data_IF_266177501155
#
_entry.id   IF_266177501155
#
_cell.length_a   1.000
_cell.length_b   1.000
_cell.length_c   1.000
_cell.angle_alpha   90.00
_cell.angle_beta   90.00
_cell.angle_gamma   90.00
#
_symmetry.space_group_name_H-M   'P 1'
#
loop_
_entity.id
_entity.type
_entity.pdbx_description
1 polymer ?
#
# COMPACT_ATOMS: atom_id res chain seq x y z
N UNK A 1 -17.46 2.70 -5.72
CA UNK A 1 -17.11 3.94 -5.32
C UNK A 1 -15.81 4.49 -5.57
N UNK A 2 -16.22 5.45 -4.95
CA UNK A 2 -14.86 6.69 -4.86
C UNK A 2 -14.02 6.92 -4.24
N UNK A 3 -12.53 6.91 -4.49
CA UNK A 3 -11.59 7.02 -3.10
C UNK A 3 -10.94 7.79 -3.48
N UNK A 4 -10.40 8.80 -2.70
CA UNK A 4 -9.18 9.81 -2.41
C UNK A 4 -8.00 8.61 -2.23
N UNK A 5 -6.31 9.00 -2.53
CA UNK A 5 -5.87 8.38 -2.24
C UNK A 5 -4.48 9.06 -2.27
N UNK A 6 -4.33 9.61 -1.28
CA UNK A 6 -2.53 10.15 -0.72
C UNK A 6 -1.29 9.58 -1.48
N UNK A 7 -0.43 10.26 -1.63
CA UNK A 7 0.71 9.89 -2.50
C UNK A 7 0.28 8.65 -2.89
N UNK A 8 -0.34 8.95 -3.88
CA UNK A 8 -1.20 7.79 -4.98
C UNK A 8 0.18 7.34 -6.15
N UNK A 9 1.16 7.54 -5.95
CA UNK A 9 2.40 6.86 -6.80
C UNK A 9 3.69 6.50 -5.78
N UNK A 10 3.62 6.72 -4.68
CA UNK A 10 4.20 5.91 -3.75
C UNK A 10 4.23 4.58 -3.86
N UNK A 11 5.42 3.15 -3.58
CA UNK A 11 4.78 1.87 -3.56
C UNK A 11 3.58 1.34 -3.12
N UNK A 12 2.76 1.55 -1.70
CA UNK A 12 1.92 1.17 -1.07
C UNK A 12 0.52 1.89 -2.11
N UNK A 13 1.06 3.37 -2.75
CA UNK A 13 -0.27 4.09 -2.64
C UNK A 13 -0.53 3.88 -4.75
N UNK A 14 0.71 3.19 -5.08
CA UNK A 14 0.37 3.01 -6.72
C UNK A 14 0.15 1.38 -6.51
N UNK A 15 0.02 1.04 -5.58
CA UNK A 15 -0.32 -0.84 -5.67
C UNK A 15 -2.01 -0.47 -4.96
N UNK A 16 -2.28 0.12 -4.03
CA UNK A 16 -3.84 0.46 -4.06
C UNK A 16 -4.62 1.41 -4.57
N UNK A 17 -3.78 2.02 -5.45
CA UNK A 17 -4.60 2.64 -6.61
C UNK A 17 -5.08 1.50 -7.83
N UNK A 18 -3.56 0.65 -8.36
CA UNK A 18 -4.10 -0.64 -9.67
C UNK A 18 -5.33 -0.87 -9.05
N UNK A 19 -5.07 -1.72 -7.72
CA UNK A 19 -6.22 -2.69 -7.23
C UNK A 19 -7.33 -2.51 -7.26
N UNK A 20 -7.62 -0.83 -6.86
CA UNK A 20 -8.85 -0.37 -6.57
C UNK A 20 -9.22 -0.06 -8.14
N UNK A 21 -8.61 0.60 -9.00
CA UNK A 21 -9.14 0.33 -10.30
C UNK A 21 -9.29 -0.92 -11.03
N UNK A 22 -8.46 -1.67 -10.91
CA UNK A 22 -8.86 -3.09 -11.67
C UNK A 22 -10.25 -3.80 -11.07
N UNK A 23 -10.48 -3.40 -9.89
CA UNK A 23 -11.86 -3.60 -9.15
C UNK A 23 -13.20 -2.98 -9.76
N UNK A 24 -12.39 -1.86 -10.23
CA UNK A 24 -13.78 -1.17 -11.00
C UNK A 24 -14.22 0.29 -10.49
N UNK A 25 -13.45 0.56 -9.20
CA UNK A 25 -13.33 1.85 -8.89
C UNK A 25 -12.94 2.98 -9.06
N UNK A 26 -13.49 4.23 -8.93
CA UNK A 26 -13.24 5.51 -9.30
C UNK A 26 -12.13 6.17 -7.95
N UNK A 27 -11.21 6.78 -8.64
CA UNK A 27 -9.66 7.16 -7.75
C UNK A 27 -9.54 8.51 -8.23
N UNK A 28 -9.08 9.09 -7.24
CA UNK A 28 -8.72 10.54 -7.27
C UNK A 28 -7.38 10.42 -6.55
N UNK A 29 -6.16 10.73 -7.03
CA UNK A 29 -4.92 10.70 -6.52
C UNK A 29 -4.45 11.87 -6.00
N UNK A 30 -3.62 12.00 -5.14
CA UNK A 30 -3.19 13.25 -4.72
C UNK A 30 -1.44 12.48 -4.67
N UNK A 31 -0.76 13.69 -5.15
CA UNK A 31 0.96 13.25 -4.97
C UNK A 31 1.47 14.41 -4.43
N UNK A 32 3.20 14.39 -4.29
CA UNK A 32 3.83 15.82 -4.18
C UNK A 32 4.05 16.12 -5.10
N UNK A 33 4.48 17.77 -5.07
CA UNK A 33 4.35 18.60 -6.06
C UNK A 33 5.93 17.89 -6.86
N UNK A 34 6.82 17.35 -6.76
CA UNK A 34 8.16 16.95 -7.29
C UNK A 34 7.75 15.27 -7.09
N UNK A 35 7.77 14.89 -8.33
CA UNK A 35 7.81 13.00 -8.69
C UNK A 35 9.02 13.04 -9.31
N UNK A 36 9.63 11.87 -8.53
CA UNK A 36 11.10 10.92 -9.23
C UNK A 36 10.59 10.19 -10.31
N UNK A 37 11.73 9.88 -11.39
CA UNK A 37 11.34 9.37 -12.58
C UNK A 37 10.77 7.77 -12.29
N UNK A 38 10.81 7.16 -10.78
CA UNK A 38 10.07 6.27 -11.04
C UNK A 38 8.26 6.36 -11.23
N UNK A 39 8.18 7.42 -10.26
CA UNK A 39 6.96 7.67 -9.98
C UNK A 39 6.43 9.17 -11.44
N UNK A 40 7.39 9.46 -12.26
CA UNK A 40 6.67 9.80 -13.53
C UNK A 40 6.24 8.66 -14.65
N UNK A 41 6.97 7.66 -13.94
CA UNK A 41 6.83 6.18 -14.96
C UNK A 41 5.69 5.98 -14.72
N UNK A 42 5.42 5.79 -13.28
CA UNK A 42 3.97 5.27 -12.67
C UNK A 42 3.09 5.76 -13.39
N UNK A 43 3.26 6.98 -12.89
CA UNK A 43 2.14 8.04 -13.49
C UNK A 43 1.22 7.61 -14.85
N UNK A 44 2.11 7.93 -15.69
CA UNK A 44 2.14 7.35 -17.29
C UNK A 44 0.79 5.79 -17.03
N UNK A 45 0.75 5.09 -16.27
CA UNK A 45 0.08 4.02 -16.27
C UNK A 45 -0.94 4.22 -15.65
N UNK A 46 -1.20 4.78 -14.68
CA UNK A 46 -2.65 4.86 -13.81
C UNK A 46 -3.15 6.19 -14.59
N UNK A 47 -2.38 7.29 -15.42
CA UNK A 47 -3.14 8.29 -15.92
C UNK A 47 -3.76 7.75 -17.41
N UNK A 48 -3.71 6.72 -17.55
CA UNK A 48 -4.36 6.36 -18.53
C UNK A 48 -5.78 5.42 -18.68
N UNK A 49 -6.09 5.50 -17.22
CA UNK A 49 -7.27 4.47 -16.75
C UNK A 49 -8.10 5.81 -16.70
N UNK A 50 -9.80 4.77 -17.04
CA UNK A 50 -10.74 6.00 -17.21
C UNK A 50 -11.04 6.11 -15.84
N UNK A 51 -11.28 5.50 -15.26
CA UNK A 51 -11.52 5.49 -13.42
C UNK A 51 -10.53 6.69 -12.92
N UNK A 52 -9.73 6.90 -13.05
CA UNK A 52 -8.63 7.44 -12.34
C UNK A 52 -8.72 9.27 -12.99
N UNK A 53 -8.36 9.86 -11.93
CA UNK A 53 -8.28 11.50 -11.80
C UNK A 53 -7.12 11.90 -10.56
N UNK A 54 -6.69 12.90 -11.53
CA UNK A 54 -5.54 13.53 -10.64
C UNK A 54 -6.71 14.42 -9.91
N UNK A 55 -6.08 14.97 -8.66
CA UNK A 55 -5.92 15.57 -7.52
C UNK A 55 -7.35 15.90 -6.73
N UNK A 56 -7.97 16.67 -5.89
CA UNK A 56 -9.02 16.55 -5.23
C UNK A 56 -10.47 17.05 -6.28
N UNK A 57 -10.80 15.78 -6.60
CA UNK A 57 -12.68 15.78 -7.32
C UNK A 57 -13.78 16.37 -6.73
N UNK A 58 -14.36 17.38 -6.84
CA UNK A 58 -16.16 17.82 -6.07
C UNK A 58 -17.33 16.09 -6.27
N UNK A 59 -16.49 15.55 -5.66
CA UNK A 59 -17.47 13.63 -5.61
C UNK A 59 -17.46 13.85 -4.21
N UNK A 60 -17.91 12.81 -4.14
CA UNK A 60 -18.34 12.05 -2.30
C UNK A 60 -17.50 10.79 -2.21
N UNK A 61 -16.50 11.08 -1.65
CA UNK A 61 -15.64 10.06 -1.23
C UNK A 61 -15.88 8.82 -0.19
N UNK A 62 -15.93 7.76 -0.71
CA UNK A 62 -16.33 6.76 -0.11
C UNK A 62 -15.20 6.76 1.45
N UNK A 63 -14.28 6.90 1.05
CA UNK A 63 -12.94 6.98 1.57
C UNK A 63 -11.76 7.82 1.07
N UNK A 64 -11.14 8.60 2.19
CA UNK A 64 -9.74 9.68 2.16
C UNK A 64 -8.68 8.02 3.09
N UNK A 65 -8.11 7.96 1.53
CA UNK A 65 -6.56 6.93 2.28
C UNK A 65 -5.05 7.70 2.38
N UNK A 66 -4.72 7.82 3.57
CA UNK A 66 -3.60 8.48 4.13
C UNK A 66 -2.16 7.31 3.80
N UNK A 67 -1.28 7.65 3.91
CA UNK A 67 -0.39 6.55 4.09
C UNK A 67 0.60 7.93 5.04
N UNK A 68 1.38 6.41 6.27
CA UNK A 68 1.87 7.43 7.07
C UNK A 68 1.73 8.22 7.93
N UNK A 69 0.46 8.83 8.03
CA UNK A 69 -0.08 9.52 8.81
C UNK A 69 -0.14 11.07 8.02
N UNK A 70 0.60 10.83 7.18
CA UNK A 70 0.48 12.32 6.26
C UNK A 70 -0.70 12.40 5.02
N UNK A 71 -1.41 13.22 5.12
CA UNK A 71 -2.50 13.95 4.76
C UNK A 71 -2.52 15.31 4.41
N UNK A 72 -3.74 15.69 3.90
CA UNK A 72 -4.71 16.79 3.81
C UNK A 72 -5.73 16.64 4.82
N UNK A 73 -5.25 17.69 5.86
CA UNK A 73 -6.13 17.56 7.17
C UNK A 73 -7.83 17.94 6.84
N UNK A 74 -7.87 18.73 5.66
CA UNK A 74 -9.47 19.37 5.44
C UNK A 74 -9.77 19.02 3.81
N UNK A 75 -10.32 17.43 3.88
CA UNK A 75 -11.19 16.50 3.20
C UNK A 75 -12.31 16.34 3.80
N UNK A 76 -13.43 17.07 2.47
CA UNK A 76 -14.95 16.21 3.41
C UNK A 76 -14.84 14.66 2.61
N UNK A 77 -14.89 13.86 3.39
CA UNK A 77 -14.97 12.22 2.99
C UNK A 77 -16.22 11.79 4.24
N UNK A 78 -16.37 10.32 3.59
CA UNK A 78 -17.30 9.58 4.61
C UNK A 78 -16.34 8.81 5.93
N UNK A 79 -14.94 8.34 5.30
CA UNK A 79 -14.43 7.74 5.91
C UNK A 79 -12.59 8.05 5.83
N UNK A 80 -11.80 8.45 7.33
CA UNK A 80 -10.50 8.43 7.03
C UNK A 80 -10.07 7.36 7.25
N UNK A 81 -9.23 6.72 6.31
CA UNK A 81 -8.29 5.34 6.47
C UNK A 81 -6.80 5.75 6.30
N UNK A 82 -5.75 5.21 7.78
CA UNK A 82 -4.45 5.68 7.72
C UNK A 82 -3.54 3.81 7.53
N UNK A 83 -2.72 4.21 6.41
CA UNK A 83 -1.99 2.30 6.22
C UNK A 83 -0.69 3.51 6.77
N UNK A 84 0.10 2.58 8.01
CA UNK A 84 1.17 2.62 8.04
C UNK A 84 1.68 1.39 8.67
N UNK A 85 3.53 1.35 8.85
CA UNK A 85 4.14 0.40 9.42
C UNK A 85 4.65 0.34 10.71
N UNK A 86 4.12 0.60 11.75
CA UNK A 86 3.87 0.41 12.91
C UNK A 86 2.98 0.35 14.05
N UNK A 87 2.83 0.73 15.41
CA UNK A 87 1.58 1.49 16.01
C UNK A 87 1.74 3.23 15.85
N UNK A 88 0.82 3.48 15.24
CA UNK A 88 0.56 5.14 15.07
C UNK A 88 -0.23 5.64 16.14
N UNK A 89 0.33 6.97 16.78
CA UNK A 89 -0.71 6.97 17.72
C UNK A 89 -1.43 8.55 16.91
N UNK A 90 -1.87 8.48 15.48
CA UNK A 90 -3.23 8.98 14.82
C UNK A 90 -4.28 8.41 15.16
N UNK A 91 -4.50 9.29 16.09
CA UNK A 91 -6.45 9.57 16.89
C UNK A 91 -7.20 10.34 15.88
N UNK A 92 -6.95 11.26 14.69
CA UNK A 92 -7.69 11.64 13.96
C UNK A 92 -8.20 10.47 12.70
N UNK A 93 -7.80 9.17 12.54
CA UNK A 93 -8.12 8.55 11.49
C UNK A 93 -9.31 7.38 12.22
N UNK A 94 -10.41 7.24 11.13
CA UNK A 94 -11.42 6.32 12.18
C UNK A 94 -11.39 4.77 11.84
N UNK A 95 -10.04 4.43 10.85
CA UNK A 95 -9.66 3.44 10.62
C UNK A 95 -8.36 3.10 10.31
N UNK A 96 -7.70 2.43 11.36
CA UNK A 96 -5.94 2.43 11.33
C UNK A 96 -5.45 1.04 10.56
N UNK A 97 -5.06 0.68 9.70
CA UNK A 97 -4.44 -0.52 9.21
C UNK A 97 -2.60 -0.64 9.18
N UNK A 98 -2.41 -1.77 10.29
CA UNK A 98 -1.18 -1.86 10.07
C UNK A 98 -0.70 -2.82 9.43
N UNK A 99 0.38 -2.22 8.37
CA UNK A 99 1.34 -2.90 6.73
C UNK A 99 1.86 -3.72 7.98
N UNK A 100 2.44 -4.52 7.49
CA UNK A 100 3.88 -5.50 7.89
C UNK A 100 4.62 -5.36 6.57
N UNK A 101 5.96 -5.69 6.91
CA UNK A 101 6.52 -5.13 5.86
C UNK A 101 6.43 -5.73 3.96
N UNK A 102 6.24 -4.59 3.90
CA UNK A 102 5.77 -5.44 2.08
C UNK A 102 6.70 -5.81 0.97
N UNK A 103 6.78 -6.76 -0.53
CA UNK A 103 7.66 -6.62 -0.84
C UNK A 103 6.90 -6.86 -2.30
N UNK A 104 7.49 -6.05 -3.27
CA UNK A 104 6.96 -6.62 -4.98
C UNK A 104 7.34 -5.51 -5.86
N UNK A 105 6.81 -5.13 -7.06
CA UNK A 105 7.33 -4.02 -8.06
C UNK A 105 7.44 -3.08 -7.80
N UNK A 106 8.09 -1.79 -8.28
CA UNK A 106 8.55 -0.65 -7.99
C UNK A 106 8.52 -0.53 -6.52
N UNK A 107 8.53 -1.57 -4.64
CA UNK A 107 9.27 -1.02 -4.15
C UNK A 107 10.63 -0.84 -3.76
N UNK A 108 10.97 0.73 -2.94
CA UNK A 108 12.40 0.90 -2.88
C UNK A 108 13.23 0.19 -2.24
N UNK A 109 14.30 -0.21 -3.29
CA UNK A 109 15.12 -1.43 -2.90
C UNK A 109 16.69 -1.28 -3.49
N UNK A 110 17.35 -2.06 -3.42
CA UNK A 110 18.71 -1.97 -4.05
C UNK A 110 19.03 -3.51 -4.44
N UNK A 111 20.10 -3.99 -4.63
CA UNK A 111 20.16 -5.58 -5.47
C UNK A 111 20.04 -6.83 -4.63
N UNK A 112 20.03 -6.82 -3.06
CA UNK A 112 20.33 -7.50 -1.97
C UNK A 112 19.40 -6.98 -0.97
N UNK A 113 18.60 -5.89 -0.72
CA UNK A 113 17.77 -5.41 0.35
C UNK A 113 16.92 -4.71 -0.20
N UNK A 114 15.77 -4.61 0.60
CA UNK A 114 14.78 -3.55 0.44
C UNK A 114 14.65 -2.41 1.19
N UNK A 115 14.42 -1.28 1.09
CA UNK A 115 14.50 -0.07 1.84
C UNK A 115 13.01 -0.08 2.58
N UNK A 116 13.13 -0.09 4.01
CA UNK A 116 11.77 -0.21 4.96
C UNK A 116 11.89 0.84 6.14
N UNK A 117 11.25 1.92 6.51
CA UNK A 117 11.51 3.24 7.50
C UNK A 117 12.87 3.76 7.24
N UNK A 118 13.35 3.53 6.55
CA UNK A 118 14.39 4.33 6.11
C UNK A 118 15.58 3.36 6.47
N UNK A 119 15.23 2.12 6.80
CA UNK A 119 16.65 0.90 6.90
C UNK A 119 16.57 0.27 5.99
N UNK A 120 17.34 -0.29 5.41
CA UNK A 120 18.19 -1.49 4.54
C UNK A 120 18.13 -2.91 5.24
N UNK A 121 16.90 -3.54 4.85
CA UNK A 121 16.58 -5.05 5.09
C UNK A 121 16.93 -5.79 4.33
N UNK A 122 18.34 -6.66 4.21
CA UNK A 122 18.40 -7.47 3.51
C UNK A 122 17.26 -8.88 2.92
N UNK A 123 17.38 -9.36 1.90
CA UNK A 123 16.10 -10.48 1.60
C UNK A 123 16.66 -11.27 2.51
N UNK A 124 17.65 -12.08 3.12
CA UNK A 124 17.79 -13.01 3.41
C UNK A 124 17.74 -12.89 5.17
N UNK A 125 17.60 -11.64 5.69
CA UNK A 125 17.39 -11.45 6.69
C UNK A 125 16.32 -11.88 7.40
N UNK A 126 16.16 -12.80 8.88
CA UNK A 126 15.35 -13.81 9.40
C UNK A 126 14.15 -13.08 9.50
N UNK A 127 14.10 -11.34 10.37
CA UNK A 127 12.73 -10.88 10.36
C UNK A 127 12.46 -10.69 9.05
N UNK A 128 12.49 -10.40 7.94
CA UNK A 128 11.94 -10.29 6.67
C UNK A 128 11.78 -11.66 6.16
N UNK A 129 12.39 -12.78 6.11
CA UNK A 129 11.94 -13.91 5.75
C UNK A 129 10.74 -14.24 6.90
N UNK A 130 10.54 -14.20 7.85
CA UNK A 130 9.64 -14.26 8.85
C UNK A 130 8.24 -13.54 8.67
N UNK A 131 8.42 -12.21 8.69
CA UNK A 131 7.08 -11.16 8.56
C UNK A 131 7.10 -10.75 6.87
N UNK A 132 7.86 -10.61 6.28
CA UNK A 132 7.57 -9.87 5.29
C UNK A 132 6.33 -10.53 3.74
N UNK A 133 5.48 -9.77 3.52
CA UNK A 133 4.30 -10.16 2.94
C UNK A 133 4.10 -9.39 0.97
N UNK A 134 3.40 -10.06 0.34
CA UNK A 134 3.53 -9.67 -0.72
C UNK A 134 2.81 -8.47 -1.14
N UNK A 135 3.13 -7.47 -1.34
CA UNK A 135 2.01 -6.06 -1.74
C UNK A 135 0.87 -6.28 -2.41
N UNK A 136 1.00 -6.78 -3.35
CA UNK A 136 -0.67 -7.31 -4.46
C UNK A 136 -1.65 -7.74 -3.57
N UNK A 137 -1.72 -9.05 -2.59
CA UNK A 137 -2.85 -9.41 -2.27
C UNK A 137 -2.73 -9.01 -0.69
N UNK A 138 -1.88 -8.23 -0.40
CA UNK A 138 -1.82 -7.22 0.60
C UNK A 138 -3.14 -5.86 0.33
N UNK A 139 -2.87 -5.18 -0.40
CA UNK A 139 -3.86 -4.38 -1.24
C UNK A 139 -4.97 -4.46 -1.72
N UNK A 140 -5.29 -5.96 -2.32
CA UNK A 140 -6.87 -6.63 -2.55
C UNK A 140 -7.24 -6.50 -1.14
N UNK A 141 -6.80 -7.08 -0.11
CA UNK A 141 -7.47 -6.93 1.29
C UNK A 141 -8.04 -5.73 1.74
N UNK A 142 -6.94 -4.68 1.64
CA UNK A 142 -7.15 -3.34 1.75
C UNK A 142 -8.30 -2.71 0.92
N UNK A 143 -8.56 -3.03 -0.53
CA UNK A 143 -9.33 -2.86 -0.89
C UNK A 143 -10.69 -3.48 -0.47
N UNK A 144 -10.57 -4.43 0.14
CA UNK A 144 -12.12 -5.26 0.46
C UNK A 144 -12.27 -4.69 1.64
N UNK A 145 -11.68 -4.01 2.21
CA UNK A 145 -11.69 -3.37 3.60
C UNK A 145 -12.03 -2.00 3.73
N UNK A 146 -11.63 -1.11 2.93
CA UNK A 146 -12.16 0.04 2.22
C UNK A 146 -13.79 -0.03 1.55
N UNK A 147 -13.81 -0.97 0.83
CA UNK A 147 -15.20 -0.42 0.21
C UNK A 147 -16.36 -1.87 1.00
N UNK A 148 -15.73 -2.46 1.98
CA UNK A 148 -16.64 -2.99 3.18
C UNK A 148 -17.17 -2.30 4.21
N UNK A 149 -18.43 -2.51 4.96
CA UNK A 149 -18.57 -1.91 6.18
C UNK A 149 -17.56 -2.32 7.28
N UNK A 150 -16.88 -1.26 7.70
CA UNK A 150 -15.62 -1.44 8.63
C UNK A 150 -16.37 -1.42 9.97
N UNK A 151 -16.69 -2.66 10.66
CA UNK A 151 -16.73 -2.37 12.11
C UNK A 151 -15.63 -1.97 13.06
N UNK A 152 -14.77 -2.61 12.63
CA UNK A 152 -13.05 -2.59 13.32
C UNK A 152 -12.45 -1.47 12.90
N UNK A 153 -11.85 -0.82 13.81
CA UNK A 153 -11.33 0.55 14.09
C UNK A 153 -9.64 0.22 13.55
N UNK A 154 -9.13 -1.20 13.75
CA UNK A 154 -7.49 -1.33 13.70
C UNK A 154 -7.87 -2.56 12.67
N UNK A 155 -7.01 -2.76 11.42
CA UNK A 155 -6.59 -4.10 11.11
C UNK A 155 -4.85 -4.36 10.99
N UNK A 156 -4.59 -5.41 11.33
CA UNK A 156 -3.35 -5.87 11.15
C UNK A 156 -2.83 -7.00 10.46
N UNK A 157 -1.91 -7.04 9.55
CA UNK A 157 -1.55 -8.46 8.66
C UNK A 157 -0.01 -9.13 9.14
N UNK A 158 -0.49 -10.00 8.72
CA UNK A 158 0.97 -11.40 9.21
C UNK A 158 0.95 -12.39 8.67
N UNK A 159 2.34 -12.78 8.09
CA UNK A 159 2.10 -14.01 7.88
C UNK A 159 1.95 -15.13 8.89
N UNK A 160 1.58 -16.62 8.01
CA UNK A 160 1.02 -17.55 8.33
C UNK A 160 1.35 -17.82 9.58
N UNK A 161 2.82 -18.01 9.60
CA UNK A 161 3.41 -18.71 10.31
C UNK A 161 4.11 -18.59 11.83
N UNK A 162 3.92 -16.63 11.49
CA UNK A 162 3.97 -16.03 12.92
C UNK A 162 2.95 -15.50 13.56
N UNK A 163 1.30 -15.40 12.63
CA UNK A 163 0.22 -15.09 13.13
C UNK A 163 0.24 -15.53 14.74
N UNK A 164 -0.13 -14.26 15.71
CA UNK A 164 -0.56 -14.89 17.04
C UNK A 164 -2.17 -15.73 16.75
N UNK A 165 -1.81 -16.66 18.13
CA UNK A 165 -3.56 -17.31 18.06
C UNK A 165 -4.47 -16.33 17.92
N UNK A 166 -5.31 -17.02 17.43
CA UNK A 166 -6.33 -15.78 17.22
C UNK A 166 -7.52 -15.95 17.71
N UNK A 167 -8.22 -14.67 18.43
CA UNK A 167 -9.47 -14.22 19.18
C UNK A 167 -9.51 -13.07 18.45
N UNK A 168 -9.10 -12.51 17.62
CA UNK A 168 -9.95 -11.19 17.01
C UNK A 168 -10.03 -11.59 15.76
N UNK A 169 -11.14 -10.90 15.15
CA UNK A 169 -11.03 -10.86 13.52
C UNK A 169 -10.41 -9.21 12.72
N UNK A 170 -9.69 -8.60 13.64
CA UNK A 170 -9.15 -7.23 13.08
C UNK A 170 -7.30 -8.57 12.47
N UNK A 171 -6.99 -9.63 12.46
CA UNK A 171 -5.98 -10.02 12.51
C UNK A 171 -5.95 -10.94 10.86
N UNK A 172 -5.11 -10.26 10.20
CA UNK A 172 -5.27 -10.84 8.70
C UNK A 172 -4.27 -11.47 8.11
N UNK A 173 -3.98 -13.21 8.08
CA UNK A 173 -2.63 -13.95 8.24
C UNK A 173 -2.82 -14.03 6.30
N UNK A 174 -1.53 -14.32 5.95
CA UNK A 174 -1.36 -14.59 4.83
C UNK A 174 -0.47 -15.85 4.38
N UNK A 175 -1.01 -16.48 3.65
CA UNK A 175 0.02 -17.11 2.81
C UNK A 175 0.93 -17.02 1.84
N UNK A 176 2.56 -17.12 1.89
CA UNK A 176 3.26 -16.74 0.96
C UNK A 176 4.16 -17.64 0.54
N UNK A 177 4.50 -17.60 -1.07
CA UNK A 177 5.43 -18.55 -1.66
C UNK A 177 7.57 -17.37 -1.57
N UNK A 178 7.94 -16.86 -1.02
CA UNK A 178 8.74 -16.06 -0.55
C UNK A 178 9.91 -16.27 -1.72
N UNK A 179 10.28 -18.01 -2.05
CA UNK A 179 11.13 -17.79 -3.00
C UNK A 179 10.62 -17.66 -4.24
N UNK A 180 9.55 -17.95 -4.76
CA UNK A 180 8.93 -17.93 -6.25
C UNK A 180 8.88 -16.40 -6.66
N UNK A 181 8.48 -15.38 -5.31
CA UNK A 181 8.26 -14.22 -4.88
C UNK A 181 9.48 -13.36 -5.35
N UNK A 182 10.72 -13.78 -4.73
CA UNK A 182 11.70 -13.27 -4.61
C UNK A 182 12.54 -13.41 -6.21
N UNK A 183 12.11 -14.54 -6.40
CA UNK A 183 12.98 -14.83 -7.81
C UNK A 183 11.78 -14.01 -9.14
N UNK A 184 10.50 -13.60 -8.98
CA UNK A 184 10.38 -12.37 -9.63
C UNK A 184 10.65 -11.14 -9.66
N UNK A 185 10.46 -10.60 -8.30
CA UNK A 185 10.99 -9.54 -7.90
C UNK A 185 12.45 -9.37 -8.26
N UNK A 186 13.42 -10.08 -8.36
CA UNK A 186 14.65 -9.95 -8.43
C UNK A 186 14.80 -9.71 -10.17
N UNK A 187 14.11 -10.70 -11.04
CA UNK A 187 13.78 -10.33 -12.42
C UNK A 187 13.46 -8.83 -12.89
N UNK A 188 12.20 -8.87 -12.32
CA UNK A 188 11.64 -6.96 -12.49
C UNK A 188 12.84 -6.30 -11.99
N UNK A 189 13.39 -6.39 -10.93
CA UNK A 189 14.74 -5.12 -10.43
C UNK A 189 15.78 -5.56 -11.53
N UNK A 190 16.55 -6.66 -12.28
CA UNK A 190 16.90 -6.54 -13.66
C UNK A 190 16.69 -5.83 -15.02
N UNK A 191 15.68 -6.08 -15.54
CA UNK A 191 14.43 -5.40 -16.34
C UNK A 191 14.62 -4.01 -15.99
N UNK A 192 14.37 -3.32 -15.19
CA UNK A 192 13.73 -2.26 -14.78
C UNK A 192 14.90 -1.22 -13.67
N UNK A 193 15.83 -1.80 -13.58
CA UNK A 193 16.71 -1.06 -12.80
C UNK A 193 17.40 0.75 -13.09
N UNK A 194 16.88 0.70 -14.03
CA UNK A 194 17.32 2.39 -14.10
C UNK A 194 16.01 3.14 -13.84
N UNK A 195 15.00 2.69 -13.19
CA UNK A 195 14.03 3.49 -12.06
C UNK A 195 14.01 2.95 -10.51
N UNK A 196 15.44 2.32 -10.38
CA UNK A 196 15.73 2.20 -8.78
C UNK A 196 16.57 3.04 -8.15
N UNK A 197 17.24 4.00 -9.12
CA UNK A 197 18.48 4.75 -9.19
C UNK A 197 18.14 5.78 -8.09
#
# INVERSE_FOLDING_TARGET
MHFLIDNCYSFEGYHLVETLLEEGHEVSGIHSSVLSNKEVHLSMYLGRHALFSEGIQEKDYAAYVTFFGEGAKQVDVQRRVNLHYGTSEDTDADVQILLPICYGKWMPRDTDALQWEGQNIPFDDAFFRAHALPIQPVMQTVSKLLAGDTSSKNYRFYAKDVCPEQEDRTVIAFTRNLKDDLTALHQHYAKYSQFYK
#
